data_IF_575000958606
#
_entry.id   IF_575000958606
#
_cell.length_a   1.000
_cell.length_b   1.000
_cell.length_c   1.000
_cell.angle_alpha   90.00
_cell.angle_beta   90.00
_cell.angle_gamma   90.00
#
_symmetry.space_group_name_H-M   'P 1'
#
loop_
_entity.id
_entity.type
_entity.pdbx_description
1 polymer ?
#
# COMPACT_ATOMS: atom_id res chain seq x y z
N UNK A 1 3.68 -20.59 -29.18
CA UNK A 1 3.66 -22.07 -28.39
C UNK A 1 2.29 -22.35 -28.37
N UNK A 2 1.52 -22.74 -28.65
CA UNK A 2 0.77 -23.52 -28.78
C UNK A 2 0.31 -24.21 -30.11
N UNK A 3 0.51 -23.24 -31.34
CA UNK A 3 1.28 -23.55 -32.61
C UNK A 3 2.19 -24.18 -32.74
N UNK A 4 3.70 -23.89 -32.17
CA UNK A 4 4.53 -25.38 -31.91
C UNK A 4 4.37 -26.38 -31.49
N UNK A 5 3.28 -26.60 -30.38
CA UNK A 5 2.93 -27.93 -29.71
C UNK A 5 1.93 -28.30 -30.47
N UNK A 6 1.09 -28.64 -31.11
CA UNK A 6 0.26 -28.94 -32.22
C UNK A 6 0.98 -29.61 -33.81
N UNK A 7 2.28 -28.63 -34.19
CA UNK A 7 3.09 -28.99 -35.28
C UNK A 7 3.62 -30.33 -34.52
N UNK A 8 4.45 -30.17 -33.58
CA UNK A 8 4.94 -31.32 -33.04
C UNK A 8 4.48 -32.67 -32.64
N UNK A 9 3.61 -32.39 -32.16
CA UNK A 9 2.38 -33.43 -31.97
C UNK A 9 1.87 -34.29 -33.39
N UNK A 10 1.30 -33.16 -34.70
CA UNK A 10 1.28 -34.19 -35.93
C UNK A 10 2.62 -34.28 -36.45
N UNK A 11 3.83 -33.52 -36.26
CA UNK A 11 4.67 -34.82 -37.14
C UNK A 11 5.80 -35.79 -36.04
N UNK A 12 5.06 -35.89 -35.06
CA UNK A 12 5.75 -37.09 -33.94
C UNK A 12 4.73 -38.08 -34.25
N UNK A 13 3.41 -37.73 -34.14
CA UNK A 13 2.46 -38.20 -34.35
C UNK A 13 2.09 -38.87 -32.39
N UNK A 14 2.90 -38.24 -31.37
CA UNK A 14 2.35 -37.87 -29.96
C UNK A 14 1.64 -37.41 -29.50
N UNK A 15 0.59 -37.56 -29.31
CA UNK A 15 -0.49 -36.94 -29.06
C UNK A 15 -0.14 -36.64 -27.32
N UNK A 16 0.67 -37.35 -26.88
CA UNK A 16 1.05 -36.92 -25.15
C UNK A 16 2.11 -35.71 -25.33
N UNK A 17 2.44 -35.23 -26.36
CA UNK A 17 3.59 -34.67 -26.49
C UNK A 17 3.27 -33.19 -25.78
N UNK A 18 3.77 -32.32 -24.67
CA UNK A 18 3.44 -30.87 -24.26
C UNK A 18 4.69 -29.89 -24.19
N UNK A 19 4.46 -29.36 -24.48
CA UNK A 19 5.53 -27.74 -24.37
C UNK A 19 4.73 -27.27 -23.23
N UNK A 20 5.86 -27.08 -22.46
CA UNK A 20 5.98 -26.90 -21.01
C UNK A 20 7.23 -25.67 -20.77
N UNK A 21 7.45 -25.02 -19.34
CA UNK A 21 8.24 -23.90 -18.54
C UNK A 21 8.54 -24.26 -17.75
N UNK A 22 9.47 -24.39 -17.59
CA UNK A 22 10.20 -23.94 -16.12
C UNK A 22 10.96 -23.11 -15.72
N UNK A 23 10.73 -22.26 -14.63
CA UNK A 23 12.13 -21.00 -13.97
C UNK A 23 13.35 -21.34 -14.01
N UNK A 24 14.02 -22.83 -13.67
CA UNK A 24 15.57 -23.66 -13.90
C UNK A 24 15.87 -23.83 -15.42
N UNK A 25 15.09 -24.47 -15.73
CA UNK A 25 15.49 -25.06 -17.37
C UNK A 25 14.51 -24.40 -18.71
N UNK A 26 14.04 -23.38 -18.58
CA UNK A 26 13.24 -23.00 -19.31
C UNK A 26 12.30 -23.88 -20.39
N UNK A 27 11.76 -22.94 -21.43
CA UNK A 27 10.89 -24.33 -22.23
C UNK A 27 11.53 -25.38 -23.00
N UNK A 28 10.88 -26.62 -22.57
CA UNK A 28 10.79 -28.03 -23.15
C UNK A 28 9.66 -28.43 -23.96
N UNK A 29 9.63 -29.41 -24.24
CA UNK A 29 9.16 -30.65 -25.03
C UNK A 29 8.82 -31.82 -23.89
N UNK A 30 8.20 -31.99 -23.52
CA UNK A 30 8.14 -33.30 -22.40
C UNK A 30 7.53 -34.56 -23.38
N UNK A 31 8.19 -35.95 -23.29
CA UNK A 31 7.93 -36.95 -24.42
C UNK A 31 8.07 -38.07 -22.98
N UNK A 32 6.66 -38.98 -22.99
CA UNK A 32 6.97 -40.04 -22.44
C UNK A 32 8.04 -41.37 -22.64
N UNK A 33 8.25 -41.57 -21.85
CA UNK A 33 9.46 -43.25 -22.47
C UNK A 33 8.51 -44.09 -23.14
N UNK A 34 7.64 -44.31 -23.10
CA UNK A 34 7.32 -45.10 -24.34
C UNK A 34 7.04 -44.73 -25.99
N UNK A 35 7.24 -43.39 -25.98
CA UNK A 35 7.10 -42.79 -27.62
C UNK A 35 8.43 -42.11 -27.97
N UNK A 36 9.17 -42.48 -26.99
CA UNK A 36 10.93 -42.44 -27.71
C UNK A 36 11.29 -42.76 -29.07
N UNK A 37 10.89 -44.57 -29.49
CA UNK A 37 11.02 -44.49 -30.80
C UNK A 37 10.39 -43.64 -32.25
N UNK A 38 9.38 -43.04 -31.56
CA UNK A 38 8.47 -42.28 -32.11
C UNK A 38 9.32 -40.71 -32.99
N UNK A 39 10.61 -40.48 -32.03
CA UNK A 39 11.09 -39.27 -32.47
C UNK A 39 12.42 -39.26 -33.18
N UNK A 40 12.99 -38.45 -34.47
CA UNK A 40 13.47 -38.32 -34.88
C UNK A 40 14.93 -38.09 -34.47
N UNK A 41 16.01 -38.83 -34.56
CA UNK A 41 17.56 -39.03 -34.16
C UNK A 41 17.80 -37.55 -34.56
N UNK A 42 18.81 -36.50 -33.65
CA UNK A 42 19.57 -35.14 -33.63
C UNK A 42 18.27 -34.05 -33.87
N UNK A 43 17.20 -33.91 -33.83
CA UNK A 43 16.28 -32.61 -33.70
C UNK A 43 15.95 -32.45 -32.24
N UNK A 44 15.47 -33.50 -31.40
CA UNK A 44 15.55 -33.55 -29.81
C UNK A 44 16.91 -33.11 -29.07
N UNK A 45 17.36 -32.28 -28.29
CA UNK A 45 18.21 -32.25 -27.31
C UNK A 45 18.26 -32.31 -26.38
N UNK A 46 18.01 -33.58 -25.52
CA UNK A 46 17.47 -33.66 -23.79
C UNK A 46 18.38 -33.02 -22.64
N UNK A 47 17.19 -32.53 -22.22
CA UNK A 47 17.15 -30.94 -21.27
C UNK A 47 17.34 -31.85 -19.57
N UNK A 48 16.53 -32.69 -19.49
CA UNK A 48 15.85 -33.05 -18.14
C UNK A 48 15.27 -34.48 -17.96
N UNK A 49 15.87 -35.44 -17.45
CA UNK A 49 14.99 -36.70 -17.46
C UNK A 49 14.17 -36.82 -15.98
N UNK A 50 12.82 -37.06 -15.92
CA UNK A 50 11.84 -37.22 -15.17
C UNK A 50 11.43 -39.05 -15.02
N UNK A 51 10.59 -39.38 -13.86
CA UNK A 51 10.72 -40.84 -13.69
C UNK A 51 10.05 -41.13 -14.92
N UNK A 52 9.25 -40.38 -15.12
CA UNK A 52 7.79 -41.52 -16.28
C UNK A 52 8.27 -40.61 -18.15
N UNK A 53 9.04 -39.73 -17.78
CA UNK A 53 9.09 -38.84 -19.59
C UNK A 53 10.73 -38.35 -19.48
N UNK A 54 11.06 -38.03 -20.22
CA UNK A 54 12.24 -36.66 -20.78
C UNK A 54 11.77 -35.51 -20.93
N UNK A 55 12.93 -34.32 -20.73
CA UNK A 55 12.02 -32.95 -21.34
C UNK A 55 13.20 -33.05 -22.53
N UNK A 56 13.17 -32.24 -23.55
CA UNK A 56 14.11 -31.87 -25.00
C UNK A 56 13.69 -30.21 -24.76
N UNK A 57 14.70 -29.98 -25.45
CA UNK A 57 14.44 -28.68 -26.42
C UNK A 57 14.36 -29.25 -27.90
N UNK A 58 14.01 -28.35 -28.74
CA UNK A 58 14.58 -28.19 -30.18
C UNK A 58 14.80 -26.69 -30.62
N UNK A 59 16.03 -26.61 -31.88
CA UNK A 59 16.70 -25.05 -32.16
C UNK A 59 15.77 -24.38 -32.34
N UNK A 60 14.40 -24.55 -32.77
CA UNK A 60 13.06 -23.67 -32.99
C UNK A 60 12.68 -23.12 -31.67
N UNK A 61 12.62 -24.14 -30.25
CA UNK A 61 11.99 -23.93 -29.38
C UNK A 61 12.84 -22.56 -28.90
N UNK A 62 14.35 -23.02 -28.88
CA UNK A 62 15.50 -22.49 -27.78
C UNK A 62 15.34 -20.78 -28.70
N UNK A 63 15.42 -20.68 -30.28
CA UNK A 63 14.96 -19.18 -30.76
C UNK A 63 13.84 -18.38 -29.91
N UNK A 64 12.67 -19.14 -30.34
CA UNK A 64 11.58 -18.26 -29.57
C UNK A 64 11.47 -18.25 -28.19
N UNK A 65 12.20 -19.17 -27.14
CA UNK A 65 13.09 -18.78 -25.49
C UNK A 65 13.31 -17.71 -25.84
N UNK A 66 14.83 -17.72 -26.21
CA UNK A 66 15.60 -16.06 -26.27
C UNK A 66 15.01 -15.17 -26.72
N UNK A 67 14.14 -15.11 -28.00
CA UNK A 67 12.83 -14.26 -28.24
C UNK A 67 12.37 -13.44 -27.54
N UNK A 68 11.18 -14.72 -26.56
CA UNK A 68 10.15 -14.30 -25.31
C UNK A 68 10.88 -13.45 -24.51
N UNK A 69 12.35 -14.32 -23.74
CA UNK A 69 12.93 -13.50 -22.58
C UNK A 69 13.65 -12.20 -22.70
N UNK A 70 14.23 -11.97 -23.90
CA UNK A 70 14.48 -10.86 -24.15
C UNK A 70 13.34 -9.86 -24.46
N UNK A 71 12.09 -10.43 -24.97
CA UNK A 71 11.05 -9.05 -24.99
C UNK A 71 10.23 -8.81 -23.44
N UNK A 72 10.63 -9.67 -22.70
CA UNK A 72 10.10 -9.47 -21.20
C UNK A 72 11.30 -8.75 -20.76
N UNK A 73 12.10 -9.24 -20.42
CA UNK A 73 13.41 -8.26 -20.25
C UNK A 73 13.16 -6.26 -20.74
N UNK A 74 13.02 -6.23 -21.95
CA UNK A 74 12.69 -4.78 -22.50
C UNK A 74 11.38 -4.14 -21.81
N UNK A 75 10.38 -4.98 -21.89
CA UNK A 75 9.18 -4.94 -21.53
C UNK A 75 9.26 -3.93 -20.01
N UNK A 76 10.10 -4.81 -19.27
CA UNK A 76 10.44 -4.24 -17.60
C UNK A 76 10.69 -3.04 -17.66
N UNK A 77 12.20 -2.90 -18.58
CA UNK A 77 12.96 -1.88 -18.89
C UNK A 77 12.14 -0.60 -19.46
N UNK A 78 11.51 -0.90 -19.84
CA UNK A 78 10.55 0.22 -20.29
C UNK A 78 9.38 0.43 -19.21
N UNK A 79 8.78 -0.23 -18.72
CA UNK A 79 8.11 0.23 -17.53
C UNK A 79 8.14 0.79 -15.97
N UNK A 80 10.11 0.30 -16.22
CA UNK A 80 10.32 0.83 -14.98
C UNK A 80 10.90 2.81 -16.06
N UNK A 81 11.36 3.18 -17.03
CA UNK A 81 11.35 3.80 -17.35
C UNK A 81 10.57 4.80 -17.26
N UNK A 82 9.24 4.34 -17.72
CA UNK A 82 7.73 5.23 -17.58
C UNK A 82 7.95 5.37 -15.96
N UNK A 83 8.08 4.67 -15.44
CA UNK A 83 7.61 4.91 -13.65
C UNK A 83 8.48 5.95 -13.17
N UNK A 84 10.00 5.91 -14.05
CA UNK A 84 10.83 6.79 -13.58
C UNK A 84 10.41 7.88 -13.67
N UNK A 85 9.60 8.50 -15.25
CA UNK A 85 9.42 9.31 -15.62
C UNK A 85 8.23 10.30 -14.77
N UNK A 86 6.97 9.11 -14.52
CA UNK A 86 6.32 9.62 -13.92
C UNK A 86 6.35 10.13 -12.58
N UNK A 87 7.56 9.51 -11.61
CA UNK A 87 8.20 10.20 -10.78
C UNK A 87 8.49 11.47 -10.44
N UNK A 88 9.78 11.59 -11.53
CA UNK A 88 10.62 13.10 -11.87
C UNK A 88 9.35 14.03 -12.26
N UNK A 89 8.44 13.60 -12.69
CA UNK A 89 7.24 14.87 -13.30
C UNK A 89 6.25 14.72 -11.85
N UNK A 90 6.12 14.49 -10.86
CA UNK A 90 5.49 14.58 -9.59
C UNK A 90 6.43 14.99 -8.88
N UNK A 91 7.86 14.51 -8.76
CA UNK A 91 8.71 15.68 -8.14
C UNK A 91 8.75 17.05 -8.00
N UNK A 92 8.57 17.36 -9.19
CA UNK A 92 8.19 19.16 -9.63
C UNK A 92 7.23 19.62 -9.03
N UNK A 93 5.96 18.58 -8.68
CA UNK A 93 4.94 19.36 -8.26
C UNK A 93 4.78 19.35 -6.57
N UNK A 94 5.96 18.62 -6.17
CA UNK A 94 5.98 18.51 -4.75
C UNK A 94 5.57 19.31 -3.84
N UNK A 95 5.57 20.72 -3.87
CA UNK A 95 5.35 22.07 -3.56
C UNK A 95 4.07 22.58 -3.51
N UNK A 96 3.35 22.25 -4.62
CA UNK A 96 1.82 22.47 -4.95
C UNK A 96 1.40 21.13 -4.11
N UNK A 97 1.93 19.91 -4.31
CA UNK A 97 1.13 18.43 -3.33
C UNK A 97 1.22 19.20 -1.44
N UNK A 98 2.22 19.32 -0.99
CA UNK A 98 2.40 19.76 0.30
C UNK A 98 2.15 20.94 0.80
N UNK A 99 1.40 21.81 -0.27
CA UNK A 99 1.13 22.93 0.03
C UNK A 99 -0.92 22.53 -0.14
N UNK A 100 -1.15 21.91 -0.97
CA UNK A 100 -2.55 21.29 -0.87
C UNK A 100 -2.51 20.63 0.64
N UNK A 101 -1.84 19.37 0.97
CA UNK A 101 -1.89 18.67 2.34
C UNK A 101 -1.98 19.36 3.63
N UNK A 102 -1.10 20.81 3.74
CA UNK A 102 -1.06 21.20 4.87
C UNK A 102 -3.06 22.13 4.75
N UNK A 103 -3.10 22.56 3.54
CA UNK A 103 -4.48 23.41 3.21
C UNK A 103 -5.84 22.31 4.31
N UNK A 104 -5.55 21.16 3.67
CA UNK A 104 -6.77 19.87 3.63
C UNK A 104 -6.57 20.19 5.47
N UNK A 105 -5.63 19.62 5.59
CA UNK A 105 -4.55 19.31 7.24
C UNK A 105 -5.55 20.82 8.00
N UNK A 106 -5.28 22.07 8.01
CA UNK A 106 -5.74 22.46 8.83
C UNK A 106 -7.53 22.71 8.22
N UNK A 107 -7.68 22.43 7.29
CA UNK A 107 -9.30 22.21 7.18
C UNK A 107 -10.01 21.43 8.16
N UNK A 108 -9.30 20.18 8.45
CA UNK A 108 -10.30 19.21 8.57
C UNK A 108 -9.97 19.37 10.33
N UNK A 109 -8.77 20.03 10.86
CA UNK A 109 -8.50 20.63 11.84
C UNK A 109 -9.68 21.54 12.86
N UNK A 110 -9.48 22.28 11.72
CA UNK A 110 -10.84 23.65 12.01
C UNK A 110 -12.08 23.24 12.15
N UNK A 111 -12.60 22.24 11.37
CA UNK A 111 -14.12 21.88 11.05
C UNK A 111 -14.05 20.73 11.97
N UNK A 112 -12.88 20.08 12.39
CA UNK A 112 -13.32 19.27 13.84
C UNK A 112 -13.32 20.05 14.74
N UNK A 113 -12.67 21.14 15.32
CA UNK A 113 -12.65 22.15 16.21
C UNK A 113 -14.04 22.91 16.42
N UNK A 114 -14.71 23.03 15.26
CA UNK A 114 -16.07 23.72 15.16
C UNK A 114 -16.85 22.91 15.71
N UNK A 115 -17.08 21.68 14.66
CA UNK A 115 -17.76 20.64 15.26
C UNK A 115 -18.30 20.45 17.21
N UNK A 116 -17.20 20.10 17.16
CA UNK A 116 -16.66 19.82 18.93
C UNK A 116 -17.27 21.34 20.20
N UNK A 117 -17.03 22.53 19.18
CA UNK A 117 -17.87 23.28 20.09
C UNK A 117 -18.77 23.35 20.12
N UNK A 118 -19.84 23.13 19.05
CA UNK A 118 -21.19 22.98 18.76
C UNK A 118 -21.45 22.23 19.70
N UNK A 119 -21.23 20.96 19.61
CA UNK A 119 -21.99 19.60 20.37
C UNK A 119 -21.59 19.74 21.87
N UNK A 120 -20.39 20.78 22.42
CA UNK A 120 -20.16 20.40 23.43
C UNK A 120 -20.49 21.58 24.33
N UNK A 121 -21.39 22.80 23.50
CA UNK A 121 -21.41 24.23 24.07
C UNK A 121 -20.10 25.48 24.40
N UNK A 122 -18.82 24.48 23.59
CA UNK A 122 -17.67 25.36 24.37
C UNK A 122 -17.98 26.92 23.42
N UNK A 123 -17.08 27.99 24.57
CA UNK A 123 -17.23 29.52 23.43
C UNK A 123 -15.55 29.54 23.45
N UNK A 124 -15.61 30.54 22.38
CA UNK A 124 -14.76 31.35 22.51
C UNK A 124 -13.86 31.80 23.55
N UNK A 125 -12.80 31.85 23.42
CA UNK A 125 -12.26 32.87 24.83
C UNK A 125 -12.16 34.01 24.23
N UNK A 126 -11.59 34.70 25.24
CA UNK A 126 -10.76 36.43 24.97
C UNK A 126 -9.99 35.86 25.49
N UNK A 127 -8.72 36.44 24.90
CA UNK A 127 -7.24 36.66 25.04
C UNK A 127 -6.85 38.09 25.57
N UNK A 128 -5.88 38.33 26.78
CA UNK A 128 -5.56 39.63 27.33
C UNK A 128 -4.81 39.22 27.34
N UNK A 129 -3.70 40.87 27.69
CA UNK A 129 -1.99 40.93 27.81
C UNK A 129 -2.28 41.05 29.56
N UNK A 130 -2.77 41.25 30.36
CA UNK A 130 -3.00 41.82 31.68
C UNK A 130 -2.78 40.96 32.64
N UNK A 131 -2.59 39.51 32.14
CA UNK A 131 -2.14 38.52 33.15
C UNK A 131 -3.67 37.71 33.97
N UNK A 132 -4.54 38.04 33.61
CA UNK A 132 -5.71 38.06 33.94
C UNK A 132 -6.89 36.31 33.20
N UNK A 133 -6.61 35.86 34.44
CA UNK A 133 -7.39 34.17 33.56
C UNK A 133 -8.94 34.35 34.67
N UNK A 134 -9.75 34.66 33.79
CA UNK A 134 -11.91 34.35 34.06
C UNK A 134 -12.07 33.30 33.58
N UNK A 135 -12.29 32.51 34.03
CA UNK A 135 -13.47 31.35 33.62
C UNK A 135 -14.73 30.98 34.55
N UNK A 136 -15.45 31.60 33.55
CA UNK A 136 -17.27 31.40 33.97
C UNK A 136 -17.64 29.82 33.64
N UNK A 137 -18.25 29.14 34.69
CA UNK A 137 -18.75 27.76 34.45
C UNK A 137 -17.83 27.00 33.57
N UNK A 138 -16.78 26.98 34.59
CA UNK A 138 -15.59 26.15 33.45
C UNK A 138 -15.75 24.36 33.73
N UNK A 139 -15.84 24.07 32.56
CA UNK A 139 -16.16 21.94 32.97
C UNK A 139 -14.51 21.68 32.26
N UNK A 140 -14.57 20.69 32.60
CA UNK A 140 -13.72 19.17 32.28
C UNK A 140 -13.39 18.89 31.31
N UNK A 141 -13.10 19.02 29.99
CA UNK A 141 -13.38 18.57 28.55
C UNK A 141 -13.45 17.16 29.02
N UNK A 142 -12.53 15.96 29.57
CA UNK A 142 -12.64 14.83 29.02
C UNK A 142 -13.73 14.31 30.73
N UNK A 143 -13.68 15.03 31.77
CA UNK A 143 -14.15 14.29 33.02
C UNK A 143 -15.93 14.49 32.52
N UNK A 144 -16.02 15.41 32.22
CA UNK A 144 -17.70 15.92 31.46
C UNK A 144 -17.98 14.53 30.38
N UNK A 145 -17.16 14.34 29.87
CA UNK A 145 -17.50 12.63 28.72
C UNK A 145 -17.63 11.90 29.55
N UNK A 146 -17.00 11.20 30.38
CA UNK A 146 -16.92 10.18 31.09
C UNK A 146 -18.60 9.84 32.04
N UNK A 147 -18.90 11.40 32.27
CA UNK A 147 -19.79 11.52 33.79
C UNK A 147 -21.54 11.21 33.02
N UNK A 148 -21.26 12.11 31.80
CA UNK A 148 -22.61 12.04 31.23
C UNK A 148 -22.85 13.51 31.12
N UNK A 149 -23.39 13.78 29.81
CA UNK A 149 -23.62 15.34 29.87
C UNK A 149 -24.62 15.66 30.13
N UNK A 150 -24.79 16.98 31.47
CA UNK A 150 -25.58 17.38 32.15
C UNK A 150 -25.12 17.33 33.22
N UNK A 151 -24.34 16.39 33.85
CA UNK A 151 -24.12 15.43 35.10
C UNK A 151 -23.01 15.92 35.88
N UNK A 152 -21.82 16.66 35.26
CA UNK A 152 -20.20 17.15 35.74
C UNK A 152 -20.95 19.16 36.29
N UNK A 153 -20.43 18.85 37.43
CA UNK A 153 -20.84 20.26 38.06
C UNK A 153 -19.83 21.40 37.22
N UNK A 154 -20.17 22.49 37.27
CA UNK A 154 -19.01 23.49 36.56
C UNK A 154 -18.82 24.10 37.34
N UNK A 155 -17.51 25.15 37.12
CA UNK A 155 -16.69 25.51 38.54
C UNK A 155 -16.40 27.21 37.73
N UNK A 156 -16.11 28.31 38.67
CA UNK A 156 -15.75 29.34 38.42
C UNK A 156 -14.42 29.41 38.76
N UNK A 157 -13.60 30.18 37.89
CA UNK A 157 -11.99 30.24 38.34
C UNK A 157 -11.37 31.68 37.78
N UNK A 158 -11.30 32.58 38.97
CA UNK A 158 -10.37 34.07 38.44
C UNK A 158 -9.02 33.37 39.08
N UNK A 159 -8.05 34.07 38.60
CA UNK A 159 -6.71 34.73 38.86
C UNK A 159 -6.19 35.77 38.06
N UNK A 160 -5.32 36.38 38.52
CA UNK A 160 -4.64 37.80 38.31
C UNK A 160 -3.63 37.63 39.16
N UNK A 161 -2.91 39.28 38.85
CA UNK A 161 -1.52 38.99 39.22
C UNK A 161 -1.57 40.25 40.63
N UNK A 162 -2.46 40.09 41.40
CA UNK A 162 -2.95 41.45 41.88
C UNK A 162 -3.36 40.41 43.36
N UNK A 163 -4.36 40.54 43.51
CA UNK A 163 -5.39 39.75 44.99
C UNK A 163 -5.76 38.37 44.75
N UNK A 164 -5.75 37.73 43.41
CA UNK A 164 -5.94 36.53 43.29
C UNK A 164 -4.71 35.77 42.65
N UNK A 165 -3.77 35.74 43.20
CA UNK A 165 -2.53 35.25 42.71
C UNK A 165 -2.25 33.53 42.91
N UNK A 166 -2.89 33.02 44.08
CA UNK A 166 -2.71 31.57 44.54
C UNK A 166 -4.11 31.63 45.25
N UNK A 167 -4.64 29.97 44.72
CA UNK A 167 -5.80 29.68 45.15
C UNK A 167 -5.66 28.29 46.20
N UNK A 168 -5.81 28.25 48.02
CA UNK A 168 -5.71 27.35 48.24
C UNK A 168 -7.03 26.67 48.23
N UNK A 169 -7.28 25.87 47.66
CA UNK A 169 -8.38 24.61 47.73
C UNK A 169 -8.34 24.01 48.45
N UNK A 170 -9.21 23.98 49.43
CA UNK A 170 -9.47 22.80 50.61
C UNK A 170 -10.69 21.94 50.34
N UNK A 171 -10.86 20.74 51.11
CA UNK A 171 -11.90 20.05 51.16
C UNK A 171 -11.54 18.74 51.27
N UNK A 172 -12.56 17.83 51.20
CA UNK A 172 -12.79 16.63 51.63
C UNK A 172 -12.29 15.38 50.63
N UNK A 173 -11.55 14.42 50.52
CA UNK A 173 -11.64 13.77 49.63
C UNK A 173 -12.87 12.58 49.15
N UNK A 174 -12.66 12.95 47.47
CA UNK A 174 -14.05 12.70 46.28
C UNK A 174 -14.99 14.00 46.52
N UNK A 175 -14.86 15.11 46.72
CA UNK A 175 -15.38 15.78 46.19
C UNK A 175 -14.86 16.89 45.01
#
# INVERSE_FOLDING_TARGET
>A
IAALENRERDFTGIRSLKVGYNKVFGYYIEISRANYSSIPEGRYIRKQTLANAERFITQELKEMEDKILGAEEKLVSLEYDLFISVRESIEKEIARLKKSARIIGNLDALSTLSIIAVENDYVKPNINEDGVIEINEGRHPVVEKVIGKGDFVSNDTTLNSDDNRLLLITGPNMA
#
